data_IF_510460466387
#
_entry.id   IF_510460466387
#
_cell.length_a   1.000
_cell.length_b   1.000
_cell.length_c   1.000
_cell.angle_alpha   90.00
_cell.angle_beta   90.00
_cell.angle_gamma   90.00
#
_symmetry.space_group_name_H-M   'P 1'
#
loop_
_entity.id
_entity.type
_entity.pdbx_description
1 polymer ?
#
# COMPACT_ATOMS: atom_id res chain seq x y z
N UNK A 1 -11.36 31.66 23.01
CA UNK A 1 -10.95 30.19 22.26
C UNK A 1 -12.22 29.79 21.62
N UNK A 2 -11.71 29.77 20.28
CA UNK A 2 -12.50 29.56 18.89
C UNK A 2 -12.14 28.39 18.69
N UNK A 3 -13.79 27.19 18.60
CA UNK A 3 -13.62 25.98 18.42
C UNK A 3 -13.98 25.41 16.78
N UNK A 4 -12.99 25.17 15.78
CA UNK A 4 -13.39 24.55 14.91
C UNK A 4 -13.77 22.67 14.70
N UNK A 5 -14.23 22.49 13.65
CA UNK A 5 -14.54 21.20 13.31
C UNK A 5 -14.28 20.89 11.98
N UNK A 6 -14.17 19.91 11.74
CA UNK A 6 -13.66 19.41 10.61
C UNK A 6 -14.27 17.85 10.48
N UNK A 7 -15.77 17.36 9.41
CA UNK A 7 -16.07 16.41 9.53
C UNK A 7 -15.45 15.61 8.03
N UNK A 8 -15.15 13.90 8.10
CA UNK A 8 -15.00 13.48 6.82
C UNK A 8 -14.65 11.82 7.02
N UNK A 9 -15.14 11.19 5.57
CA UNK A 9 -14.24 9.68 5.85
C UNK A 9 -13.29 9.37 5.87
N UNK A 10 -12.65 10.78 4.86
CA UNK A 10 -10.97 10.43 4.79
C UNK A 10 -10.77 9.20 3.94
N UNK A 11 -11.52 8.77 3.16
CA UNK A 11 -11.75 7.56 2.31
C UNK A 11 -10.62 7.54 0.89
N UNK A 12 -9.72 7.27 0.45
CA UNK A 12 -8.49 8.00 1.88
C UNK A 12 -8.35 9.23 1.99
N UNK A 13 -7.73 9.53 3.25
CA UNK A 13 -6.96 11.18 2.88
C UNK A 13 -6.44 11.58 1.66
N UNK A 14 -6.66 12.71 1.64
CA UNK A 14 -5.76 13.40 0.20
C UNK A 14 -5.64 14.88 0.56
N UNK A 15 -4.85 15.51 -0.42
CA UNK A 15 -3.93 16.74 -0.08
C UNK A 15 -5.44 17.79 -0.07
N UNK A 16 -6.60 17.58 -1.25
CA UNK A 16 -7.94 18.33 -0.73
C UNK A 16 -8.22 17.98 0.29
N UNK A 17 -8.67 17.03 1.11
CA UNK A 17 -8.86 17.29 2.70
C UNK A 17 -7.86 17.93 3.77
N UNK A 18 -6.24 17.86 3.18
CA UNK A 18 -5.15 18.07 4.33
C UNK A 18 -5.34 19.94 3.76
N UNK A 19 -5.80 20.43 2.53
CA UNK A 19 -5.99 21.65 2.10
C UNK A 19 -7.37 22.42 3.16
N UNK A 20 -8.61 21.96 3.04
CA UNK A 20 -9.29 22.37 4.00
C UNK A 20 -8.90 22.25 5.42
N UNK A 21 -8.31 21.53 5.91
CA UNK A 21 -8.10 21.36 7.47
C UNK A 21 -6.39 22.29 7.80
N UNK A 22 -5.93 22.42 6.77
CA UNK A 22 -4.76 23.78 6.58
C UNK A 22 -5.37 25.00 6.70
N UNK A 23 -6.53 25.88 6.25
CA UNK A 23 -7.18 26.78 6.17
C UNK A 23 -8.60 26.43 7.34
N UNK A 24 -8.78 25.47 7.80
CA UNK A 24 -9.59 25.64 8.84
C UNK A 24 -8.78 25.67 10.13
N UNK A 25 -7.83 25.56 9.96
CA UNK A 25 -6.61 25.20 11.42
C UNK A 25 -6.28 26.82 11.50
N UNK A 26 -6.13 27.45 10.66
CA UNK A 26 -5.64 29.03 10.82
C UNK A 26 -6.88 29.48 10.87
N UNK A 27 -8.09 29.26 11.04
CA UNK A 27 -9.47 29.94 11.34
C UNK A 27 -10.27 29.88 12.76
N UNK A 28 -9.16 29.01 13.63
CA UNK A 28 -9.69 28.82 14.93
C UNK A 28 -8.04 28.32 16.07
N UNK A 29 -8.81 28.20 16.97
CA UNK A 29 -7.87 28.10 18.00
C UNK A 29 -7.33 26.56 18.53
N UNK A 30 -7.98 25.80 18.24
CA UNK A 30 -8.46 24.58 18.32
C UNK A 30 -9.09 24.19 17.36
N UNK A 31 -8.97 23.21 16.61
CA UNK A 31 -9.96 22.06 15.33
C UNK A 31 -9.75 20.65 16.09
N UNK A 32 -11.10 20.68 15.90
CA UNK A 32 -11.40 19.12 15.96
C UNK A 32 -11.62 18.58 14.45
N UNK A 33 -10.91 17.34 14.47
CA UNK A 33 -10.87 16.66 13.20
C UNK A 33 -11.21 15.15 13.49
N UNK A 34 -12.83 14.89 12.59
CA UNK A 34 -13.86 13.61 13.14
C UNK A 34 -13.48 12.96 11.69
N UNK A 35 -12.87 11.63 12.14
CA UNK A 35 -12.75 10.99 10.84
C UNK A 35 -13.96 9.62 11.29
N UNK A 36 -15.02 9.50 10.23
CA UNK A 36 -15.74 9.07 10.00
C UNK A 36 -15.84 7.71 9.20
N UNK A 37 -16.31 6.55 9.88
CA UNK A 37 -16.19 5.17 9.19
C UNK A 37 -16.83 3.86 9.33
N UNK A 38 -17.28 3.56 8.63
CA UNK A 38 -18.46 2.68 8.50
C UNK A 38 -17.34 0.91 8.63
N UNK A 39 -18.25 -0.34 8.87
CA UNK A 39 -17.38 -1.41 8.74
C UNK A 39 -17.49 -1.87 6.97
N UNK A 40 -16.77 -2.29 7.16
CA UNK A 40 -16.62 -3.08 5.45
C UNK A 40 -16.12 -1.85 4.22
N UNK A 41 -15.32 -1.13 4.80
CA UNK A 41 -15.10 0.07 3.64
C UNK A 41 -13.47 -0.19 3.17
N UNK A 42 -13.64 -0.23 1.94
CA UNK A 42 -12.25 -0.46 1.20
C UNK A 42 -11.08 0.13 1.94
N UNK A 43 -10.96 1.04 2.51
CA UNK A 43 -9.89 1.41 3.57
C UNK A 43 -10.25 1.44 4.73
N UNK A 44 -9.63 0.11 5.48
CA UNK A 44 -9.95 -0.04 6.75
C UNK A 44 -9.70 1.37 7.62
N UNK A 45 -11.16 1.52 8.69
CA UNK A 45 -11.42 3.08 9.46
C UNK A 45 -10.15 3.01 10.79
N UNK A 46 -9.97 2.32 11.18
CA UNK A 46 -8.81 2.67 12.09
C UNK A 46 -7.27 2.80 11.40
N UNK A 47 -7.09 2.41 10.04
CA UNK A 47 -5.47 2.51 9.14
C UNK A 47 -6.09 4.48 8.86
N UNK A 48 -7.27 4.51 8.31
CA UNK A 48 -7.66 5.85 8.35
C UNK A 48 -7.31 7.33 9.34
N UNK A 49 -7.49 6.53 10.41
CA UNK A 49 -7.63 7.44 11.55
C UNK A 49 -5.81 7.38 11.80
N UNK A 50 -5.76 5.98 11.97
CA UNK A 50 -3.72 6.50 12.74
C UNK A 50 -3.04 7.53 11.33
N UNK A 51 -3.61 7.39 9.74
CA UNK A 51 -2.60 8.18 9.23
C UNK A 51 -3.42 9.70 9.51
N UNK A 52 -4.66 10.11 9.76
CA UNK A 52 -5.51 11.18 9.84
C UNK A 52 -4.76 11.85 11.28
N UNK A 53 -3.90 11.21 12.58
CA UNK A 53 -3.62 11.55 13.10
C UNK A 53 -1.91 11.93 12.84
N UNK A 54 -1.36 11.14 12.58
CA UNK A 54 -0.01 11.68 11.64
C UNK A 54 0.13 12.98 10.78
N UNK A 55 -0.87 12.96 9.72
CA UNK A 55 -0.80 14.13 9.36
C UNK A 55 -1.53 15.44 9.51
N UNK A 56 -2.29 15.38 10.79
CA UNK A 56 -2.84 16.49 11.48
C UNK A 56 -2.32 16.67 12.62
N UNK A 57 -1.09 16.44 13.05
CA UNK A 57 -0.55 16.59 14.63
C UNK A 57 -1.11 18.03 15.68
N UNK A 58 -1.40 19.14 15.22
CA UNK A 58 -1.88 20.30 15.85
C UNK A 58 -3.24 20.27 15.60
N UNK A 59 -3.96 19.20 15.82
CA UNK A 59 -5.39 19.00 15.42
C UNK A 59 -5.84 18.14 16.82
N UNK A 60 -6.90 18.29 17.21
CA UNK A 60 -7.61 17.33 18.14
C UNK A 60 -8.64 16.35 17.20
N UNK A 61 -7.45 15.26 16.76
CA UNK A 61 -8.34 14.24 15.67
C UNK A 61 -9.23 12.85 16.62
N UNK A 62 -10.10 12.96 16.25
CA UNK A 62 -10.90 11.44 16.80
C UNK A 62 -11.80 10.71 15.94
N UNK A 63 -11.92 9.67 16.33
CA UNK A 63 -12.34 8.74 15.61
C UNK A 63 -14.14 8.20 15.73
N UNK A 64 -15.14 8.79 14.89
CA UNK A 64 -16.43 8.36 15.15
C UNK A 64 -16.52 6.66 14.57
N UNK A 65 -16.93 5.88 14.92
CA UNK A 65 -16.85 4.13 14.54
C UNK A 65 -18.51 4.35 14.44
N UNK A 66 -19.67 5.14 14.86
CA UNK A 66 -21.35 5.15 14.70
C UNK A 66 -21.83 4.61 13.10
N UNK A 67 -22.65 3.65 13.33
CA UNK A 67 -22.99 3.40 12.03
C UNK A 67 -24.01 4.36 11.78
N UNK A 68 -23.93 5.91 11.59
CA UNK A 68 -24.77 6.66 11.58
C UNK A 68 -25.18 6.56 10.19
N UNK A 69 -26.62 7.01 9.40
CA UNK A 69 -27.14 7.26 8.35
C UNK A 69 -26.15 7.83 7.46
N UNK A 70 -26.30 7.86 6.01
CA UNK A 70 -25.23 8.55 5.77
C UNK A 70 -25.85 9.16 4.70
N UNK A 71 -27.36 9.41 4.38
CA UNK A 71 -27.78 10.25 3.64
C UNK A 71 -29.38 10.70 4.47
N UNK A 72 -29.87 11.94 4.62
CA UNK A 72 -30.82 11.99 5.17
C UNK A 72 -32.21 11.86 4.71
N UNK A 73 -32.60 11.34 3.80
CA UNK A 73 -33.53 10.19 3.17
C UNK A 73 -33.52 8.84 4.10
N UNK A 74 -32.22 8.44 4.28
CA UNK A 74 -32.09 7.13 4.98
C UNK A 74 -32.89 7.43 6.28
N UNK A 75 -33.10 8.30 7.12
CA UNK A 75 -33.48 8.39 8.57
C UNK A 75 -34.33 9.58 8.82
N UNK A 76 -35.70 9.43 9.26
CA UNK A 76 -36.20 10.47 9.52
C UNK A 76 -35.51 11.50 10.82
N UNK A 77 -34.46 10.95 12.06
CA UNK A 77 -34.00 11.30 12.39
C UNK A 77 -32.09 11.65 12.24
N UNK A 78 -32.22 11.73 11.14
CA UNK A 78 -30.69 11.37 10.82
C UNK A 78 -29.93 13.29 11.32
N UNK A 79 -30.18 14.22 11.18
CA UNK A 79 -29.87 15.14 12.00
C UNK A 79 -29.20 15.23 13.56
N UNK A 80 -30.64 14.35 14.03
CA UNK A 80 -30.40 14.18 15.51
C UNK A 80 -29.07 12.69 15.85
N UNK A 81 -29.24 12.34 14.88
CA UNK A 81 -28.20 11.04 15.29
C UNK A 81 -26.75 11.10 15.00
N UNK A 82 -26.56 12.46 14.24
CA UNK A 82 -25.42 13.15 13.84
C UNK A 82 -25.08 14.09 15.02
N UNK A 83 -25.98 15.01 15.87
CA UNK A 83 -25.85 16.01 16.16
C UNK A 83 -25.28 15.29 17.89
N UNK A 84 -25.96 13.84 18.28
CA UNK A 84 -25.51 13.52 18.95
C UNK A 84 -24.47 12.54 19.11
N UNK A 85 -23.91 12.21 18.10
CA UNK A 85 -22.22 11.32 17.84
C UNK A 85 -21.44 12.34 17.95
N UNK A 86 -21.52 13.29 17.09
CA UNK A 86 -20.69 14.42 17.50
C UNK A 86 -20.28 15.44 18.54
N UNK A 87 -21.38 15.72 19.30
CA UNK A 87 -21.88 16.00 20.86
C UNK A 87 -21.00 15.11 21.62
N UNK A 88 -20.78 13.63 21.30
CA UNK A 88 -20.19 12.44 22.02
C UNK A 88 -18.58 13.02 21.67
N UNK A 89 -18.54 13.00 20.39
CA UNK A 89 -16.44 13.34 20.23
C UNK A 89 -15.89 14.52 20.23
N UNK A 90 -17.02 15.80 20.81
CA UNK A 90 -16.67 17.15 21.21
C UNK A 90 -17.38 18.05 22.03
N UNK A 91 -17.67 17.73 23.33
CA UNK A 91 -18.80 18.02 24.17
C UNK A 91 -18.44 19.39 23.79
N UNK A 92 -17.46 20.33 24.08
CA UNK A 92 -17.50 21.29 23.70
C UNK A 92 -18.18 22.53 23.28
N UNK A 93 -18.34 23.47 23.28
CA UNK A 93 -19.17 24.00 22.30
C UNK A 93 -18.52 24.36 20.93
N UNK A 94 -18.96 23.99 19.62
CA UNK A 94 -18.52 24.61 18.72
C UNK A 94 -18.85 26.22 17.64
N UNK A 95 -17.66 26.66 17.46
CA UNK A 95 -17.58 28.31 16.91
C UNK A 95 -18.29 28.05 15.23
N UNK A 96 -17.14 27.13 14.75
CA UNK A 96 -17.26 27.10 13.20
C UNK A 96 -16.97 25.54 12.60
N UNK A 97 -17.89 25.13 11.73
CA UNK A 97 -17.87 23.97 11.19
C UNK A 97 -17.41 24.15 9.80
N UNK A 98 -16.13 23.50 8.77
CA UNK A 98 -15.19 23.76 7.95
C UNK A 98 -15.80 22.42 7.15
N UNK A 99 -15.75 22.69 5.89
CA UNK A 99 -16.31 22.01 4.88
C UNK A 99 -15.94 22.47 3.50
N UNK A 100 -15.84 21.76 2.70
CA UNK A 100 -16.16 21.08 0.89
C UNK A 100 -17.37 20.82 0.35
N UNK A 101 -18.33 20.61 1.38
CA UNK A 101 -19.89 20.03 1.25
C UNK A 101 -20.71 20.43 1.20
N UNK A 102 -21.93 20.20 0.45
CA UNK A 102 -23.36 20.84 0.59
C UNK A 102 -23.85 20.88 1.74
N UNK A 103 -23.88 20.24 2.05
CA UNK A 103 -24.71 19.96 3.70
C UNK A 103 -24.01 20.73 5.02
N UNK A 104 -23.36 21.36 5.36
CA UNK A 104 -22.23 22.13 5.89
C UNK A 104 -22.76 23.41 6.49
N UNK A 105 -24.07 24.53 5.72
CA UNK A 105 -24.86 24.92 6.25
C UNK A 105 -25.50 24.59 7.25
N UNK A 106 -26.43 22.94 6.79
CA UNK A 106 -27.41 22.83 7.42
C UNK A 106 -26.66 21.94 8.88
N UNK A 107 -25.33 21.10 8.65
CA UNK A 107 -24.90 20.45 9.92
C UNK A 107 -24.41 21.77 11.02
N UNK A 108 -24.09 23.19 10.31
CA UNK A 108 -23.39 23.77 11.44
C UNK A 108 -25.07 24.50 12.18
N UNK A 109 -25.65 24.58 11.78
CA UNK A 109 -27.24 25.20 12.18
C UNK A 109 -27.42 23.98 13.55
N UNK A 110 -27.12 22.77 13.23
CA UNK A 110 -27.91 21.54 13.97
C UNK A 110 -26.51 21.37 14.95
N UNK A 111 -25.25 21.82 14.75
CA UNK A 111 -24.38 21.90 15.89
C UNK A 111 -24.35 23.57 16.62
N UNK A 112 -25.42 24.62 16.17
CA UNK A 112 -25.37 25.71 16.89
C UNK A 112 -24.05 26.71 16.50
N UNK A 113 -23.39 26.26 14.94
CA UNK A 113 -22.21 27.04 15.10
C UNK A 113 -21.98 28.20 13.69
N UNK A 114 -21.24 28.70 13.31
CA UNK A 114 -21.24 29.03 12.02
C UNK A 114 -20.77 28.11 10.93
N UNK A 115 -20.96 27.81 9.60
CA UNK A 115 -20.41 27.35 8.65
C UNK A 115 -18.84 28.50 7.51
N UNK A 116 -18.88 27.62 7.56
CA UNK A 116 -17.43 27.80 6.32
C UNK A 116 -17.20 27.10 5.73
N UNK A 117 -17.47 27.50 4.51
CA UNK A 117 -17.42 26.74 2.98
C UNK A 117 -15.72 27.04 2.39
N UNK A 118 -14.99 26.24 2.19
CA UNK A 118 -13.46 25.80 1.75
C UNK A 118 -13.57 25.43 0.38
N UNK A 119 -12.86 26.02 -0.68
CA UNK A 119 -12.71 25.59 -2.02
C UNK A 119 -13.85 23.88 -2.32
N UNK A 120 -15.21 24.56 -2.27
CA UNK A 120 -16.26 23.92 -2.62
C UNK A 120 -16.05 22.69 -4.41
N UNK A 121 -15.79 24.01 -5.16
CA UNK A 121 -15.70 23.55 -6.11
C UNK A 121 -14.54 22.64 -6.58
N UNK A 122 -13.56 22.53 -5.86
CA UNK A 122 -12.37 21.96 -6.25
C UNK A 122 -11.14 22.01 -7.03
N UNK A 123 -11.22 23.48 -6.91
CA UNK A 123 -10.54 24.13 -7.99
C UNK A 123 -8.83 24.09 -7.39
N UNK A 124 -8.46 24.36 -6.28
CA UNK A 124 -6.73 23.89 -6.27
C UNK A 124 -6.40 22.63 -5.79
N UNK A 125 -7.58 21.21 -5.74
CA UNK A 125 -7.14 20.25 -5.12
C UNK A 125 -8.29 19.14 -6.17
N UNK A 126 -8.20 19.19 -7.67
CA UNK A 126 -9.20 18.58 -8.37
C UNK A 126 -9.47 16.71 -7.99
N UNK A 127 -9.50 16.18 -6.97
CA UNK A 127 -9.35 15.28 -6.97
C UNK A 127 -11.15 14.70 -5.74
N UNK A 128 -11.25 13.35 -5.61
CA UNK A 128 -12.24 13.10 -4.68
C UNK A 128 -11.42 11.36 -4.04
N UNK A 129 -12.06 11.10 -3.32
CA UNK A 129 -11.82 10.07 -2.48
C UNK A 129 -11.86 8.91 -2.84
N UNK A 130 -13.64 8.99 -4.44
CA UNK A 130 -13.71 7.93 -4.98
C UNK A 130 -12.87 7.86 -6.35
N UNK A 131 -12.85 9.21 -6.77
CA UNK A 131 -11.22 8.99 -8.03
C UNK A 131 -9.95 8.38 -7.75
N UNK A 132 -9.54 8.57 -6.70
CA UNK A 132 -8.29 7.82 -5.88
C UNK A 132 -8.63 6.22 -5.76
N UNK A 133 -9.43 5.96 -5.55
CA UNK A 133 -9.69 4.47 -4.98
C UNK A 133 -9.78 3.61 -6.49
N UNK A 134 -10.44 4.68 -7.53
CA UNK A 134 -10.63 3.67 -8.46
C UNK A 134 -9.52 3.41 -9.30
N UNK A 135 -8.48 4.80 -9.54
CA UNK A 135 -7.54 4.83 -9.97
C UNK A 135 -6.27 5.72 -9.17
N UNK A 136 -6.00 4.84 -8.27
CA UNK A 136 -4.52 5.93 -7.07
C UNK A 136 -3.33 6.03 -7.93
N UNK A 137 -3.26 5.03 -8.80
CA UNK A 137 -1.51 5.46 -9.76
C UNK A 137 -1.90 6.40 -10.80
N UNK A 138 -2.99 7.26 -11.39
CA UNK A 138 -2.89 8.04 -12.20
C UNK A 138 -3.56 9.41 -11.06
N UNK A 139 -3.84 9.33 -9.80
CA UNK A 139 -4.30 10.17 -8.49
C UNK A 139 -3.08 10.41 -7.63
N UNK A 140 -2.10 10.00 -7.88
CA UNK A 140 -1.28 9.77 -6.54
C UNK A 140 0.00 10.93 -6.18
N UNK A 141 -0.29 11.97 -7.40
CA UNK A 141 0.35 13.29 -6.81
C UNK A 141 -0.63 13.84 -5.60
N UNK A 142 -1.79 13.69 -5.60
CA UNK A 142 -2.87 13.74 -4.68
C UNK A 142 -2.62 13.26 -3.49
N UNK A 143 -1.95 12.03 -3.00
CA UNK A 143 -2.02 11.43 -1.90
C UNK A 143 -0.95 11.61 -1.10
N UNK A 144 -0.76 12.02 0.69
CA UNK A 144 0.02 12.10 1.14
C UNK A 144 0.92 11.05 1.65
N UNK A 145 1.90 11.25 1.97
CA UNK A 145 2.98 10.36 2.21
C UNK A 145 2.89 9.21 2.84
N UNK A 146 1.79 9.26 3.94
CA UNK A 146 1.72 7.64 5.14
C UNK A 146 0.48 6.54 4.20
N UNK A 147 0.04 7.39 3.26
CA UNK A 147 -1.17 6.83 2.82
C UNK A 147 -0.33 6.20 1.53
N UNK A 148 0.24 6.74 0.44
CA UNK A 148 0.81 6.17 -0.21
C UNK A 148 1.17 4.81 -0.64
N UNK A 149 1.95 4.82 0.42
CA UNK A 149 2.34 3.00 0.89
C UNK A 149 1.26 2.13 0.50
N UNK A 150 -0.15 2.35 0.79
CA UNK A 150 -1.12 1.92 1.12
C UNK A 150 -1.53 1.28 -0.47
N UNK A 151 -1.14 2.06 -1.45
CA UNK A 151 -1.86 2.11 -2.67
C UNK A 151 -0.54 1.85 -3.87
N UNK A 152 0.56 1.73 -3.23
CA UNK A 152 1.97 1.26 -4.18
C UNK A 152 1.69 -0.40 -4.46
N UNK A 153 1.91 -0.66 -6.09
CA UNK A 153 1.93 -2.23 -6.20
C UNK A 153 3.27 -2.53 -6.40
N UNK A 154 3.37 -4.25 -5.93
CA UNK A 154 4.46 -4.66 -6.04
C UNK A 154 4.69 -5.80 -7.17
N UNK A 155 5.61 -5.57 -7.48
CA UNK A 155 5.96 -6.46 -9.04
C UNK A 155 7.03 -7.18 -8.13
N UNK A 156 6.83 -8.32 -8.37
CA UNK A 156 7.85 -9.57 -8.00
C UNK A 156 8.85 -10.47 -9.71
N UNK A 157 10.09 -9.78 -9.21
CA UNK A 157 10.80 -10.58 -10.04
C UNK A 157 11.65 -12.00 -9.75
N UNK A 158 10.62 -13.48 -10.21
CA UNK A 158 10.74 -14.56 -9.52
C UNK A 158 11.55 -15.12 -10.45
N UNK A 159 12.15 -16.46 -10.32
CA UNK A 159 12.49 -17.62 -11.25
C UNK A 159 13.66 -18.02 -10.53
N UNK A 160 14.07 -19.26 -11.08
CA UNK A 160 15.11 -20.49 -10.65
C UNK A 160 16.48 -19.41 -10.60
N UNK A 161 17.54 -20.07 -9.83
CA UNK A 161 18.90 -18.92 -9.46
C UNK A 161 19.44 -18.73 -11.12
N UNK A 162 20.23 -18.15 -11.17
CA UNK A 162 21.25 -17.70 -12.30
C UNK A 162 20.49 -16.83 -13.47
N UNK A 163 18.99 -16.45 -13.35
CA UNK A 163 18.41 -15.94 -14.38
C UNK A 163 18.53 -14.30 -14.74
N UNK A 164 19.30 -14.20 -13.90
CA UNK A 164 19.73 -12.20 -14.14
C UNK A 164 18.78 -11.51 -13.20
N UNK A 165 17.56 -12.09 -11.65
CA UNK A 165 16.50 -11.34 -11.60
C UNK A 165 16.99 -9.92 -10.53
N UNK A 166 17.88 -9.68 -9.90
CA UNK A 166 18.88 -8.61 -9.15
C UNK A 166 19.09 -7.55 -10.08
N UNK A 167 19.70 -8.05 -11.59
CA UNK A 167 19.90 -7.32 -12.59
C UNK A 167 18.73 -6.33 -12.91
N UNK A 168 17.74 -7.06 -13.24
CA UNK A 168 16.16 -6.57 -13.93
C UNK A 168 15.67 -5.91 -12.51
N UNK A 169 15.67 -6.20 -11.04
CA UNK A 169 14.85 -5.53 -10.51
C UNK A 169 15.90 -4.20 -10.21
N UNK A 170 16.70 -4.19 -10.07
CA UNK A 170 17.62 -2.99 -10.19
C UNK A 170 17.23 -1.85 -11.15
N UNK A 171 17.76 -2.33 -12.76
CA UNK A 171 17.55 -1.82 -13.43
C UNK A 171 15.72 -0.95 -13.62
N UNK A 172 14.70 -2.04 -13.01
CA UNK A 172 13.49 -1.55 -13.38
C UNK A 172 13.49 0.10 -12.31
N UNK A 173 13.46 -0.84 -11.02
CA UNK A 173 13.49 0.73 -10.14
C UNK A 173 14.36 1.75 -10.18
N UNK A 174 15.71 1.53 -10.99
CA UNK A 174 16.35 3.39 -11.52
C UNK A 174 15.55 3.57 -12.63
N UNK A 175 14.94 2.72 -13.37
CA UNK A 175 13.71 3.24 -14.88
C UNK A 175 12.86 4.04 -14.62
N UNK A 176 11.67 3.46 -12.79
CA UNK A 176 10.80 4.29 -12.57
C UNK A 176 10.62 4.99 -11.62
N UNK A 177 11.79 5.10 -10.84
CA UNK A 177 12.48 6.14 -9.69
C UNK A 177 11.52 5.63 -8.76
N UNK A 178 12.01 4.61 -8.51
CA UNK A 178 11.35 3.75 -7.10
C UNK A 178 12.12 2.87 -6.41
N UNK A 179 12.25 1.86 -5.26
CA UNK A 179 12.03 1.28 -4.54
C UNK A 179 12.32 -0.21 -5.12
N UNK A 180 13.61 -1.21 -4.64
CA UNK A 180 13.56 -2.41 -4.60
C UNK A 180 14.30 -3.27 -3.48
N UNK A 181 13.30 -4.41 -3.36
CA UNK A 181 14.34 -5.80 -1.77
C UNK A 181 15.05 -6.29 -2.73
N UNK A 182 16.09 -6.72 -2.44
CA UNK A 182 16.89 -7.33 -2.71
C UNK A 182 16.52 -8.90 -2.02
N UNK A 183 17.31 -9.91 -2.36
CA UNK A 183 16.74 -11.49 -2.03
C UNK A 183 17.68 -11.08 -0.84
N UNK A 184 17.25 -11.12 0.46
CA UNK A 184 17.55 -11.18 1.83
C UNK A 184 18.21 -12.10 1.78
N UNK A 185 17.79 -13.57 1.28
CA UNK A 185 18.95 -15.14 1.43
C UNK A 185 20.19 -14.74 1.37
N UNK A 186 20.69 -14.21 0.31
CA UNK A 186 21.87 -13.56 -0.07
C UNK A 186 22.45 -12.91 0.89
N UNK A 187 21.94 -11.94 1.62
CA UNK A 187 22.76 -10.70 2.32
C UNK A 187 22.83 -11.65 3.96
N UNK A 188 21.96 -12.56 4.18
CA UNK A 188 21.87 -13.49 5.23
C UNK A 188 22.84 -14.15 5.21
N UNK A 189 23.01 -15.35 4.35
CA UNK A 189 24.26 -15.84 4.56
C UNK A 189 25.39 -15.64 4.01
N UNK A 190 25.78 -14.13 3.25
CA UNK A 190 26.84 -13.35 3.55
C UNK A 190 27.31 -13.24 4.90
N UNK A 191 26.95 -13.01 6.00
CA UNK A 191 26.78 -12.88 7.15
C UNK A 191 27.31 -13.93 7.79
N UNK A 192 26.41 -14.80 7.78
CA UNK A 192 26.35 -16.31 7.76
C UNK A 192 28.38 -17.08 7.59
N UNK A 193 28.74 -16.56 6.84
CA UNK A 193 29.71 -17.50 5.49
C UNK A 193 29.83 -18.71 5.76
N UNK A 194 28.33 -19.46 5.61
CA UNK A 194 28.21 -21.06 5.55
C UNK A 194 26.88 -20.77 4.41
N UNK A 195 27.17 -22.40 3.91
CA UNK A 195 25.62 -22.61 3.64
C UNK A 195 24.22 -22.84 4.35
N UNK A 196 23.60 -22.80 3.44
CA UNK A 196 22.18 -22.20 4.09
C UNK A 196 21.78 -23.92 5.46
N UNK A 197 20.97 -23.59 6.53
CA UNK A 197 20.70 -24.30 6.81
C UNK A 197 19.13 -24.67 7.47
N UNK A 198 18.65 -25.58 7.79
CA UNK A 198 16.67 -25.81 7.66
C UNK A 198 16.38 -24.22 8.73
N UNK A 199 16.66 -24.40 9.91
CA UNK A 199 16.78 -23.15 10.80
C UNK A 199 17.08 -21.61 10.61
N UNK A 200 17.96 -21.41 9.46
CA UNK A 200 17.76 -19.91 8.61
C UNK A 200 16.97 -19.77 8.53
N UNK A 201 15.88 -20.76 7.51
CA UNK A 201 14.56 -20.88 6.87
C UNK A 201 13.38 -19.39 7.33
N UNK A 202 13.30 -19.81 8.86
CA UNK A 202 12.11 -18.61 9.43
C UNK A 202 12.97 -17.23 9.65
N UNK A 203 13.86 -17.46 9.80
CA UNK A 203 14.97 -15.75 9.44
C UNK A 203 15.47 -14.99 7.93
N UNK A 204 15.48 -15.93 7.20
CA UNK A 204 15.42 -15.37 5.85
C UNK A 204 13.73 -14.88 5.79
N UNK A 205 12.87 -15.62 5.15
CA UNK A 205 11.22 -15.00 4.88
C UNK A 205 11.19 -13.93 6.00
N UNK A 206 11.51 -14.15 7.43
CA UNK A 206 10.90 -12.78 8.28
C UNK A 206 11.74 -11.80 7.52
N UNK A 207 13.11 -11.75 7.29
CA UNK A 207 14.06 -10.68 6.66
C UNK A 207 13.43 -10.20 5.42
N UNK A 208 12.84 -11.13 4.43
CA UNK A 208 12.19 -10.72 3.39
C UNK A 208 10.91 -9.88 3.32
N UNK A 209 9.62 -10.82 4.62
CA UNK A 209 9.13 -9.89 4.73
C UNK A 209 9.16 -8.42 5.52
N UNK A 210 10.03 -8.10 6.02
CA UNK A 210 10.68 -6.63 6.73
C UNK A 210 11.52 -5.85 5.66
N UNK A 211 12.05 -6.22 4.54
CA UNK A 211 12.43 -5.69 3.55
C UNK A 211 11.49 -4.86 2.50
N UNK A 212 10.68 -5.88 2.50
CA UNK A 212 9.55 -5.65 1.54
C UNK A 212 8.64 -4.39 2.10
N UNK A 213 8.15 -4.97 3.50
CA UNK A 213 8.07 -3.59 3.85
C UNK A 213 8.12 -2.16 3.97
N UNK A 214 9.40 -2.47 4.35
CA UNK A 214 10.18 -1.14 4.45
C UNK A 214 10.59 -0.53 2.58
N UNK A 215 11.04 -1.68 1.86
CA UNK A 215 10.52 -1.36 0.28
C UNK A 215 9.31 -0.46 -0.01
N UNK A 216 8.35 -0.82 0.68
CA UNK A 216 7.05 -0.67 0.13
C UNK A 216 6.65 0.90 0.79
N UNK A 217 7.34 1.05 1.53
CA UNK A 217 7.18 2.50 2.49
C UNK A 217 8.12 3.82 1.45
N UNK A 218 9.00 3.50 0.93
CA UNK A 218 9.67 3.99 0.64
C UNK A 218 9.81 4.51 -1.28
N UNK A 219 8.04 3.47 -1.81
CA UNK A 219 8.49 3.03 -3.01
C UNK A 219 7.55 4.22 -3.90
N UNK A 220 7.70 4.70 -4.92
CA UNK A 220 7.12 5.76 -5.71
C UNK A 220 5.69 5.18 -7.07
N UNK A 221 4.67 4.75 -6.05
CA UNK A 221 3.29 4.53 -6.99
C UNK A 221 3.85 2.33 -7.17
N UNK A 222 5.07 1.64 -7.48
CA UNK A 222 5.23 0.73 -7.35
C UNK A 222 6.68 0.40 -6.62
N UNK A 223 7.31 -0.57 -6.57
CA UNK A 223 8.26 -1.47 -6.22
C UNK A 223 8.21 -2.72 -6.43
N UNK A 224 10.38 -2.80 -6.51
CA UNK A 224 10.74 -4.52 -6.77
C UNK A 224 11.24 -5.27 -5.64
N UNK A 225 10.60 -6.55 -5.91
CA UNK A 225 10.99 -7.08 -5.23
C UNK A 225 11.66 -8.81 -5.97
N UNK A 226 13.06 -8.79 -5.55
CA UNK A 226 14.18 -10.26 -6.10
C UNK A 226 14.12 -10.49 -4.70
N UNK A 227 13.45 -11.77 -4.54
CA UNK A 227 12.00 -12.62 -4.78
C UNK A 227 11.28 -12.38 -3.92
N UNK A 228 10.64 -13.10 -3.50
CA UNK A 228 9.11 -13.21 -2.80
C UNK A 228 9.15 -14.33 -1.70
N UNK A 229 8.66 -14.76 -0.64
CA UNK A 229 8.15 -15.70 -0.28
C UNK A 229 8.11 -17.10 -0.88
N UNK A 230 7.48 -17.04 -2.19
CA UNK A 230 7.36 -18.22 -3.02
C UNK A 230 8.61 -19.17 -3.05
N UNK A 231 9.93 -18.49 -3.93
CA UNK A 231 11.47 -18.49 -3.95
C UNK A 231 11.31 -19.43 -2.57
N UNK A 232 11.67 -18.73 -1.43
CA UNK A 232 11.73 -19.20 0.25
C UNK A 232 11.23 -20.84 0.54
N UNK A 233 10.08 -20.66 -0.53
CA UNK A 233 9.24 -21.79 0.18
C UNK A 233 9.78 -22.85 -0.91
N UNK A 234 9.98 -22.12 -2.17
CA UNK A 234 10.39 -23.69 -2.85
C UNK A 234 11.69 -23.91 -2.68
N UNK A 235 12.56 -23.30 -1.89
CA UNK A 235 13.78 -23.94 -1.83
C UNK A 235 13.83 -24.84 -0.69
N UNK A 236 12.83 -24.27 0.74
CA UNK A 236 13.05 -24.68 1.59
C UNK A 236 12.24 -26.35 1.66
N UNK A 237 11.32 -26.47 0.83
CA UNK A 237 10.98 -27.72 0.56
C UNK A 237 11.83 -28.44 -0.39
N UNK A 238 12.49 -28.13 -1.12
CA UNK A 238 13.91 -28.73 -1.97
C UNK A 238 14.87 -29.24 -1.11
N UNK A 239 15.91 -28.59 -0.19
CA UNK A 239 17.07 -28.74 0.52
C UNK A 239 16.71 -29.59 1.72
N UNK A 240 14.97 -29.36 2.80
CA UNK A 240 14.85 -29.82 3.75
C UNK A 240 13.36 -30.47 3.87
N UNK A 241 12.70 -30.98 2.67
CA UNK A 241 11.85 -31.55 2.94
C UNK A 241 10.49 -31.25 3.70
N UNK A 242 11.34 -29.47 3.57
CA UNK A 242 9.76 -29.46 4.92
C UNK A 242 10.03 -27.79 4.53
N UNK A 243 8.98 -26.87 5.18
CA UNK A 243 8.28 -25.31 5.06
C UNK A 243 8.16 -24.66 6.23
N UNK A 244 8.21 -24.10 7.32
CA UNK A 244 7.61 -23.91 8.29
C UNK A 244 6.36 -23.26 7.76
N UNK A 245 4.84 -23.60 8.51
CA UNK A 245 3.82 -22.86 8.03
C UNK A 245 3.31 -21.53 8.26
N UNK A 246 4.25 -20.62 8.93
CA UNK A 246 3.82 -19.49 9.01
C UNK A 246 4.16 -19.02 7.03
N UNK A 247 4.95 -19.67 6.61
CA UNK A 247 5.55 -18.85 5.25
C UNK A 247 4.61 -19.14 4.57
N UNK A 248 3.64 -20.30 3.46
CA UNK A 248 2.82 -20.39 2.69
C UNK A 248 1.22 -19.40 3.24
N UNK A 249 1.65 -19.33 4.75
CA UNK A 249 0.51 -18.34 5.46
C UNK A 249 0.62 -17.13 5.04
N UNK A 250 1.60 -16.20 5.13
CA UNK A 250 2.22 -14.78 4.93
C UNK A 250 2.08 -14.79 3.35
N UNK A 251 2.64 -15.57 2.60
CA UNK A 251 2.65 -15.58 1.46
C UNK A 251 1.38 -15.60 0.65
N UNK A 252 0.41 -16.19 1.75
CA UNK A 252 -0.74 -15.86 0.53
C UNK A 252 -1.31 -14.35 0.70
N UNK A 253 -1.20 -13.97 1.84
CA UNK A 253 -1.68 -12.47 2.12
C UNK A 253 -0.51 -11.21 1.34
N UNK A 254 0.62 -11.61 1.04
CA UNK A 254 1.32 -10.87 0.33
C UNK A 254 1.84 -11.34 -1.44
N UNK A 255 0.85 -11.91 -1.90
CA UNK A 255 1.25 -12.57 -3.57
C UNK A 255 1.48 -11.00 -4.25
N UNK A 256 2.04 -10.54 -4.93
CA UNK A 256 2.27 -9.81 -6.04
C UNK A 256 1.51 -9.22 -6.33
N UNK A 257 1.28 -8.04 -6.77
CA UNK A 257 -0.05 -7.27 -7.55
C UNK A 257 0.55 -8.07 -9.36
N UNK A 258 1.53 -8.65 -9.66
CA UNK A 258 2.24 -8.90 -10.90
C UNK A 258 3.67 -9.24 -10.43
N UNK A 259 3.75 -10.77 -11.27
CA UNK A 259 5.39 -11.25 -11.21
C UNK A 259 5.76 -10.93 -12.78
N UNK A 260 7.62 -10.92 -12.91
CA UNK A 260 8.22 -11.33 -13.71
C UNK A 260 9.01 -12.21 -13.55
N UNK A 261 8.29 -13.64 -14.44
CA UNK A 261 9.25 -14.77 -14.34
C UNK A 261 10.10 -15.05 -14.99
N UNK A 262 11.57 -14.96 -15.01
CA UNK A 262 12.69 -15.16 -15.69
C UNK A 262 12.88 -16.24 -15.84
N UNK A 263 13.09 -16.60 -17.29
CA UNK A 263 13.23 -17.90 -17.89
C UNK A 263 15.15 -18.48 -18.09
N UNK A 264 15.32 -19.54 -18.23
CA UNK A 264 16.55 -20.33 -17.82
C UNK A 264 17.46 -20.47 -19.21
N UNK A 265 16.93 -19.49 -19.88
CA UNK A 265 17.18 -19.55 -21.55
C UNK A 265 19.06 -18.91 -21.52
N UNK A 266 19.37 -18.41 -20.63
CA UNK A 266 21.00 -18.10 -20.25
C UNK A 266 21.74 -18.88 -19.82
N UNK A 267 22.96 -18.99 -20.18
CA UNK A 267 24.05 -20.15 -19.17
C UNK A 267 23.91 -19.78 -17.63
N UNK A 268 23.38 -20.74 -17.25
CA UNK A 268 24.14 -20.99 -15.45
C UNK A 268 25.59 -20.26 -15.11
N UNK A 269 25.65 -19.51 -14.13
CA UNK A 269 26.75 -19.17 -13.36
C UNK A 269 27.41 -19.63 -11.98
N UNK A 270 28.06 -20.29 -11.96
CA UNK A 270 28.90 -20.82 -10.28
C UNK A 270 29.00 -19.71 -9.52
N UNK A 271 28.73 -20.00 -8.17
CA UNK A 271 28.32 -19.20 -7.11
C UNK A 271 28.46 -20.17 -5.78
N UNK A 272 29.36 -19.61 -4.89
CA UNK A 272 29.05 -20.17 -3.70
C UNK A 272 27.76 -20.35 -2.75
N UNK A 273 26.67 -19.99 -3.25
CA UNK A 273 25.38 -20.04 -3.05
C UNK A 273 24.52 -20.96 -3.69
N UNK A 274 25.14 -21.56 -4.69
CA UNK A 274 24.36 -21.99 -6.06
C UNK A 274 24.92 -23.25 -6.18
N UNK A 275 24.18 -24.50 -6.67
CA UNK A 275 24.19 -25.92 -6.49
C UNK A 275 23.70 -27.22 -7.26
N UNK A 276 22.59 -25.97 -7.78
CA UNK A 276 21.53 -26.94 -8.64
C UNK A 276 21.41 -26.50 -10.25
N UNK A 277 22.84 -26.64 -10.98
CA UNK A 277 22.55 -26.39 -12.34
C UNK A 277 21.73 -27.57 -13.26
N UNK A 278 22.29 -28.88 -12.81
CA UNK A 278 21.19 -29.75 -13.60
C UNK A 278 19.96 -29.52 -13.21
N UNK A 279 18.75 -29.02 -12.27
CA UNK A 279 17.63 -28.77 -11.77
C UNK A 279 16.99 -27.61 -12.12
N UNK A 280 17.35 -27.04 -13.59
CA UNK A 280 16.87 -25.89 -13.95
C UNK A 280 15.97 -25.75 -14.09
N UNK A 281 14.96 -26.72 -15.09
CA UNK A 281 14.05 -27.10 -15.86
C UNK A 281 12.88 -27.65 -14.42
N UNK A 282 13.77 -28.07 -13.68
CA UNK A 282 12.28 -28.84 -12.93
C UNK A 282 12.65 -27.59 -12.04
N UNK A 283 13.18 -26.47 -11.70
CA UNK A 283 12.63 -25.34 -10.84
C UNK A 283 11.89 -24.15 -11.56
N UNK A 284 12.00 -24.10 -12.91
CA UNK A 284 11.03 -23.68 -13.77
C UNK A 284 9.99 -24.05 -13.56
N UNK A 285 9.66 -26.03 -13.87
CA UNK A 285 8.46 -25.98 -13.67
C UNK A 285 7.42 -25.48 -12.00
N UNK A 286 8.46 -26.36 -11.13
CA UNK A 286 8.01 -25.86 -9.60
C UNK A 286 7.08 -24.30 -9.86
N UNK A 287 8.08 -23.36 -9.84
CA UNK A 287 7.80 -22.03 -9.79
C UNK A 287 6.39 -21.44 -10.60
N UNK A 288 6.68 -21.93 -11.83
CA UNK A 288 5.76 -22.11 -12.95
C UNK A 288 3.95 -22.49 -11.83
N UNK A 289 3.86 -23.76 -11.63
CA UNK A 289 3.16 -24.17 -10.58
C UNK A 289 2.44 -23.59 -9.53
N UNK A 290 3.56 -22.72 -8.81
CA UNK A 290 3.33 -21.88 -7.82
C UNK A 290 3.03 -20.94 -8.16
N UNK A 291 3.14 -19.84 -8.99
CA UNK A 291 2.54 -19.10 -9.70
C UNK A 291 0.91 -19.10 -9.69
N UNK A 292 0.31 -20.41 -10.68
CA UNK A 292 -0.91 -21.02 -10.94
C UNK A 292 -1.47 -21.21 -9.29
N UNK A 293 -0.87 -21.83 -8.62
CA UNK A 293 -1.22 -22.06 -7.63
C UNK A 293 -2.00 -21.04 -6.93
N UNK A 294 -0.78 -19.96 -6.66
CA UNK A 294 -1.15 -18.39 -5.99
C UNK A 294 -2.80 -17.72 -6.87
N UNK A 295 -2.51 -17.95 -8.15
CA UNK A 295 -3.21 -17.37 -8.86
C UNK A 295 -2.80 -15.90 -9.48
N UNK A 296 -1.31 -15.82 -9.33
CA UNK A 296 -0.53 -14.59 -9.74
C UNK A 296 -0.41 -14.68 -11.19
N UNK A 297 -0.92 -13.20 -11.69
CA UNK A 297 -0.48 -12.72 -12.64
C UNK A 297 0.65 -12.56 -12.91
N UNK A 298 1.16 -13.26 -14.15
CA UNK A 298 2.97 -12.91 -14.38
C UNK A 298 2.66 -12.55 -16.00
N UNK A 299 4.04 -12.44 -16.80
CA UNK A 299 4.89 -12.73 -17.73
C UNK A 299 6.44 -13.30 -17.93
N UNK A 300 6.59 -14.28 -18.87
CA UNK A 300 7.54 -14.88 -18.99
C UNK A 300 8.60 -13.81 -19.66
N UNK A 301 9.98 -13.34 -19.69
CA UNK A 301 11.30 -12.91 -19.75
C UNK A 301 12.40 -13.75 -20.02
N UNK A 302 12.70 -14.20 -21.72
CA UNK A 302 13.45 -14.89 -21.77
C UNK A 302 14.50 -13.89 -22.80
N UNK A 303 15.29 -14.79 -23.32
CA UNK A 303 16.55 -14.11 -24.45
C UNK A 303 17.76 -13.25 -23.34
N UNK A 304 18.83 -12.44 -24.37
CA UNK A 304 19.89 -12.19 -23.75
C UNK A 304 19.45 -10.96 -22.69
N UNK A 305 20.89 -10.44 -21.93
CA UNK A 305 20.20 -9.66 -20.82
C UNK A 305 20.02 -8.32 -21.90
N UNK A 306 20.18 -7.55 -22.56
CA UNK A 306 19.05 -6.08 -22.89
C UNK A 306 17.77 -6.84 -23.58
N UNK A 307 17.74 -7.60 -23.98
CA UNK A 307 16.39 -8.12 -24.35
C UNK A 307 15.61 -8.49 -22.82
N UNK A 308 16.10 -8.83 -22.28
CA UNK A 308 15.78 -9.06 -21.03
C UNK A 308 15.16 -7.68 -19.93
N UNK A 309 16.00 -6.92 -20.03
CA UNK A 309 15.77 -5.57 -19.58
C UNK A 309 14.58 -4.49 -20.25
N UNK A 310 14.91 -4.50 -21.79
CA UNK A 310 13.69 -4.06 -22.56
C UNK A 310 12.30 -4.01 -22.38
N UNK A 311 12.45 -6.11 -22.36
CA UNK A 311 11.14 -6.79 -22.67
C UNK A 311 10.31 -6.44 -20.94
N UNK A 312 11.33 -7.35 -19.52
CA UNK A 312 10.43 -6.16 -18.29
C UNK A 312 10.17 -4.72 -18.26
N UNK A 313 10.83 -3.74 -19.13
CA UNK A 313 10.42 -2.32 -18.53
C UNK A 313 8.83 -2.29 -19.08
N UNK A 314 8.71 -3.15 -20.88
CA UNK A 314 7.41 -3.09 -21.62
C UNK A 314 6.54 -3.06 -21.06
N UNK A 315 6.76 -4.58 -20.12
CA UNK A 315 5.74 -5.39 -19.07
C UNK A 315 5.08 -4.63 -18.25
N UNK A 316 6.10 -4.12 -17.63
CA UNK A 316 5.74 -2.80 -16.10
C UNK A 316 4.71 -1.43 -16.70
N UNK A 317 5.52 -1.14 -17.96
CA UNK A 317 4.79 0.17 -18.69
C UNK A 317 3.32 -0.26 -19.06
N UNK A 318 3.04 -1.59 -19.54
CA UNK A 318 1.52 -2.08 -19.76
C UNK A 318 0.72 -2.51 -18.83
N UNK A 319 1.08 -2.61 -17.46
CA UNK A 319 0.46 -2.74 -16.24
C UNK A 319 0.47 -1.65 -15.20
N UNK A 320 1.34 -0.80 -15.40
CA UNK A 320 0.73 0.37 -15.08
C UNK A 320 -0.03 1.24 -15.59
N UNK A 321 -0.43 1.32 -16.92
CA UNK A 321 -1.63 1.42 -17.78
C UNK A 321 -2.95 1.34 -17.73
N UNK A 322 -3.06 0.62 -16.10
CA UNK A 322 -4.42 -0.16 -15.61
C UNK A 322 -4.38 0.55 -14.64
N UNK A 323 -4.03 1.70 -13.96
CA UNK A 323 -4.34 2.12 -12.36
C UNK A 323 -4.09 3.73 -13.04
#
# INVERSE_FOLDING_TARGET
MKRGLVLGKFLPPHNGHLHLIREARKACDELTVVVGSLPNESVPGELRFQWMKELCPDCRVVHLRDENPQYPEEHPNFWDIWRSSLKRMHPESLDVVFTSEDYGERLARELGAKHVCIDRDRIQFPVSGTAIRQRPLSNYSFLPGPVRPYFNKKIVITGPESTGKTTVARHLANRFFTSWAHEYARQYLDEQGRYVIAEDIPNIARGQIALEDRTRERANRIYFCDTDLMATRIYSEHYFQHCPDFIPESLSQRVGDFYIFMDIDIPWVEDPQRDAPHLRSEFRKRFLEELHRYGAEYAIVGGSFPTRLNKAAEIVEGFLKRF
#
